data_IF_555393116644
#
_entry.id   IF_555393116644
#
_cell.length_a   1.000
_cell.length_b   1.000
_cell.length_c   1.000
_cell.angle_alpha   90.00
_cell.angle_beta   90.00
_cell.angle_gamma   90.00
#
_symmetry.space_group_name_H-M   'P 1'
#
loop_
_entity.id
_entity.type
_entity.pdbx_description
1 polymer ?
#
# COMPACT_ATOMS: atom_id res chain seq x y z
N UNK A 1 -6.99 -13.09 -12.16
CA UNK A 1 -6.36 -12.56 -11.57
C UNK A 1 -7.55 -11.59 -11.06
N UNK A 2 -7.20 -11.13 -9.92
CA UNK A 2 -8.30 -9.58 -9.51
C UNK A 2 -7.16 -8.84 -9.28
N UNK A 3 -7.17 -7.49 -9.86
CA UNK A 3 -5.90 -6.24 -9.57
C UNK A 3 -7.07 -5.26 -8.60
N UNK A 4 -6.89 -5.23 -7.22
CA UNK A 4 -7.34 -3.92 -6.62
C UNK A 4 -6.79 -2.62 -6.92
N UNK A 5 -7.72 -1.71 -7.71
CA UNK A 5 -6.90 -0.39 -7.66
C UNK A 5 -8.01 0.58 -6.52
N UNK A 6 -7.51 1.52 -6.69
CA UNK A 6 -7.48 2.82 -5.85
C UNK A 6 -8.88 3.71 -7.22
N UNK A 7 -10.04 3.97 -6.40
CA UNK A 7 -11.38 4.43 -6.98
C UNK A 7 -10.51 5.74 -7.66
N UNK A 8 -9.62 6.65 -6.71
CA UNK A 8 -9.32 8.13 -7.19
C UNK A 8 -8.24 8.27 -8.27
N UNK A 9 -7.28 7.05 -8.07
CA UNK A 9 -6.07 7.48 -8.97
C UNK A 9 -6.19 6.49 -9.86
N UNK A 10 -6.67 5.35 -10.22
CA UNK A 10 -6.54 4.32 -10.92
C UNK A 10 -5.39 3.44 -10.69
N UNK A 11 -4.58 3.54 -9.34
CA UNK A 11 -3.44 3.04 -9.39
C UNK A 11 -3.61 1.52 -8.51
N UNK A 12 -2.88 0.94 -9.18
CA UNK A 12 -2.89 -0.87 -8.58
C UNK A 12 -2.40 -1.15 -7.41
N UNK A 13 -2.94 -1.21 -6.54
CA UNK A 13 -2.62 -1.73 -5.18
C UNK A 13 -2.62 -2.78 -4.48
N UNK A 14 -3.44 -3.59 -4.60
CA UNK A 14 -3.06 -5.17 -4.32
C UNK A 14 -3.90 -6.00 -5.62
N UNK A 15 -3.67 -7.05 -4.81
CA UNK A 15 -4.58 -8.34 -5.75
C UNK A 15 -4.51 -9.21 -5.05
N UNK A 16 -6.15 -10.39 -5.31
CA UNK A 16 -6.10 -11.74 -5.18
C UNK A 16 -5.42 -12.92 -4.94
N UNK A 17 -4.25 -12.72 -5.41
CA UNK A 17 -2.79 -13.31 -5.60
C UNK A 17 -2.30 -13.33 -4.06
N UNK A 18 -2.53 -12.56 -3.09
CA UNK A 18 -1.62 -12.66 -2.08
C UNK A 18 -3.34 -12.96 -0.97
N UNK A 19 -2.66 -13.29 0.35
CA UNK A 19 -4.06 -13.44 1.43
C UNK A 19 -4.81 -12.58 1.98
N UNK A 20 -5.61 -12.38 1.19
CA UNK A 20 -6.16 -10.84 1.31
C UNK A 20 -7.72 -11.29 2.62
N UNK A 21 -7.99 -10.44 3.80
CA UNK A 21 -8.64 -10.66 4.74
C UNK A 21 -8.89 -9.54 4.94
N UNK A 22 -10.38 -9.47 5.11
CA UNK A 22 -11.35 -8.12 5.20
C UNK A 22 -11.23 -7.86 6.94
N UNK A 23 -11.42 -6.90 7.53
CA UNK A 23 -10.66 -6.40 8.93
C UNK A 23 -11.98 -5.36 9.41
N UNK A 24 -13.09 -5.28 10.03
CA UNK A 24 -14.12 -4.65 11.11
C UNK A 24 -15.06 -4.15 9.73
N UNK A 25 -15.02 -4.77 8.50
CA UNK A 25 -15.92 -4.37 7.66
C UNK A 25 -15.50 -3.75 6.26
N UNK A 26 -14.30 -2.73 6.57
CA UNK A 26 -13.92 -1.85 5.93
C UNK A 26 -12.86 -1.32 5.54
N UNK A 27 -11.62 -2.22 6.28
CA UNK A 27 -10.24 -2.55 5.04
C UNK A 27 -10.04 -3.52 4.98
N UNK A 28 -9.30 -4.17 3.99
CA UNK A 28 -8.59 -4.82 3.53
C UNK A 28 -7.02 -4.73 4.49
N UNK A 29 -6.81 -5.94 4.70
CA UNK A 29 -5.39 -6.76 5.15
C UNK A 29 -4.74 -7.83 4.29
N UNK A 30 -3.58 -7.77 3.74
CA UNK A 30 -3.01 -8.21 3.03
C UNK A 30 -1.48 -8.99 3.64
N UNK A 31 -1.41 -10.35 3.96
CA UNK A 31 -0.06 -10.77 4.42
C UNK A 31 1.02 -10.57 3.02
N UNK A 32 2.10 -10.10 3.51
CA UNK A 32 3.57 -9.86 2.67
C UNK A 32 4.38 -10.34 3.49
N UNK A 33 5.85 -10.84 2.39
CA UNK A 33 7.11 -10.79 2.72
C UNK A 33 7.85 -10.48 2.29
N UNK A 34 9.06 -9.97 3.14
CA UNK A 34 10.40 -9.52 2.01
C UNK A 34 10.89 -10.69 1.14
N UNK A 35 11.31 -10.40 0.51
CA UNK A 35 11.75 -11.29 -0.75
C UNK A 35 13.46 -10.69 -1.40
N UNK A 36 14.43 -11.50 -1.43
CA UNK A 36 15.74 -10.87 -2.05
C UNK A 36 15.04 -11.04 -3.70
N UNK A 37 14.95 -9.41 -4.14
CA UNK A 37 15.50 -9.46 -5.76
C UNK A 37 16.98 -9.96 -6.09
N UNK A 38 17.14 -10.71 -7.15
CA UNK A 38 18.82 -11.20 -7.64
C UNK A 38 19.11 -10.09 -8.39
N UNK A 39 20.76 -10.25 -8.86
CA UNK A 39 20.40 -8.76 -9.34
C UNK A 39 20.36 -8.83 -11.04
N UNK A 40 19.88 -7.80 -11.64
CA UNK A 40 19.49 -7.42 -12.99
C UNK A 40 20.93 -7.69 -13.70
N UNK A 41 21.45 -8.54 -14.14
CA UNK A 41 22.74 -8.61 -15.08
C UNK A 41 22.34 -7.78 -15.87
N UNK A 42 22.69 -6.72 -16.12
CA UNK A 42 22.86 -5.26 -16.97
C UNK A 42 24.20 -5.92 -17.72
N UNK A 43 23.36 -6.60 -19.18
CA UNK A 43 24.59 -6.66 -19.87
C UNK A 43 24.64 -5.32 -20.53
N UNK A 44 25.57 -4.55 -20.15
CA UNK A 44 26.46 -3.56 -20.85
C UNK A 44 27.47 -3.91 -21.55
N UNK A 45 27.15 -4.49 -22.31
CA UNK A 45 28.08 -5.09 -23.11
C UNK A 45 29.46 -4.18 -23.04
N UNK A 46 30.74 -5.16 -23.02
CA UNK A 46 32.00 -4.98 -23.16
C UNK A 46 32.13 -3.43 -23.44
N UNK A 47 33.28 -3.05 -22.39
CA UNK A 47 34.09 -2.09 -22.39
C UNK A 47 35.29 -2.27 -21.21
N UNK A 48 36.42 -2.91 -21.98
CA UNK A 48 37.33 -3.59 -20.86
C UNK A 48 38.09 -2.27 -21.56
N UNK A 49 38.38 -2.24 -19.72
CA UNK A 49 39.81 -1.44 -19.83
C UNK A 49 40.12 -1.26 -18.01
N UNK A 50 40.57 -2.36 -17.69
CA UNK A 50 41.37 -2.71 -16.79
C UNK A 50 41.93 -1.28 -15.64
N UNK A 51 41.30 -0.91 -14.47
CA UNK A 51 42.70 -1.44 -13.51
C UNK A 51 42.25 -0.35 -12.26
N UNK A 52 42.19 -1.24 -10.69
CA UNK A 52 41.81 -1.34 -9.87
C UNK A 52 40.90 -2.37 -8.95
N UNK A 53 40.28 -3.24 -8.68
CA UNK A 53 39.96 -4.23 -7.62
C UNK A 53 40.19 -4.08 -6.37
N UNK A 54 39.55 -2.92 -5.72
CA UNK A 54 39.22 -3.40 -4.58
C UNK A 54 37.99 -2.61 -4.02
N UNK A 55 36.78 -3.23 -3.94
CA UNK A 55 35.86 -2.80 -3.08
C UNK A 55 34.81 -3.78 -4.06
N UNK A 56 34.46 -5.25 -3.37
CA UNK A 56 33.71 -6.38 -3.87
C UNK A 56 32.41 -5.86 -3.09
N UNK A 57 31.92 -5.19 -4.20
CA UNK A 57 30.54 -4.16 -4.25
C UNK A 57 29.49 -5.78 -3.97
N UNK A 58 28.99 -5.70 -2.87
CA UNK A 58 27.64 -6.53 -2.73
C UNK A 58 27.01 -5.98 -3.71
N UNK A 59 26.97 -6.18 -4.90
CA UNK A 59 25.70 -4.97 -5.86
C UNK A 59 25.36 -6.40 -6.32
N UNK A 60 23.88 -6.92 -6.10
CA UNK A 60 22.81 -7.77 -6.47
C UNK A 60 21.66 -8.09 -5.65
N UNK A 61 21.83 -8.06 -4.32
CA UNK A 61 20.54 -8.41 -3.69
C UNK A 61 19.68 -7.60 -3.61
N UNK A 62 18.69 -6.90 -3.69
CA UNK A 62 17.73 -5.87 -2.96
C UNK A 62 16.96 -7.00 -2.16
N UNK A 63 16.43 -6.41 -1.02
CA UNK A 63 15.83 -7.26 -0.05
C UNK A 63 14.72 -6.03 -0.31
N UNK A 64 13.16 -6.34 -0.89
CA UNK A 64 12.04 -5.71 -0.47
C UNK A 64 10.45 -6.48 -0.21
N UNK A 65 10.16 -5.91 0.07
CA UNK A 65 8.22 -6.11 0.29
C UNK A 65 7.60 -6.52 -0.95
N UNK A 66 7.55 -7.86 -1.16
CA UNK A 66 6.80 -8.15 -2.71
C UNK A 66 5.57 -7.56 -2.63
N UNK A 67 4.55 -7.09 -2.25
CA UNK A 67 3.63 -6.64 -2.37
C UNK A 67 3.84 -5.04 -2.70
N UNK A 68 4.88 -4.17 -1.84
CA UNK A 68 5.50 -3.05 -1.87
C UNK A 68 6.07 -2.92 -3.84
N UNK A 69 6.62 -3.77 -3.59
CA UNK A 69 7.56 -3.91 -5.13
C UNK A 69 6.31 -4.12 -5.79
N UNK A 70 5.86 -5.08 -6.12
CA UNK A 70 5.07 -5.70 -7.13
C UNK A 70 3.76 -4.55 -7.58
N UNK A 71 3.51 -3.62 -6.56
CA UNK A 71 2.48 -2.92 -6.97
C UNK A 71 3.27 -1.58 -7.05
N UNK A 72 4.86 -1.31 -7.48
CA UNK A 72 4.99 -0.08 -7.24
C UNK A 72 4.77 1.12 -6.28
N UNK A 73 4.54 0.49 -4.86
CA UNK A 73 4.16 1.85 -3.56
C UNK A 73 5.79 2.23 -3.63
N UNK A 74 5.13 3.78 -3.89
CA UNK A 74 6.50 4.66 -2.93
C UNK A 74 6.50 4.56 -1.50
N UNK A 75 7.28 4.82 -0.64
CA UNK A 75 7.11 5.26 0.52
C UNK A 75 7.16 6.86 0.96
N UNK A 76 5.98 7.05 2.06
CA UNK A 76 6.31 7.99 2.26
C UNK A 76 5.88 8.49 3.62
N UNK A 77 5.81 9.67 4.39
CA UNK A 77 6.08 9.73 5.81
C UNK A 77 4.87 11.10 5.88
N UNK A 78 4.14 10.58 7.55
CA UNK A 78 3.50 11.72 7.91
C UNK A 78 4.14 11.57 9.55
N UNK A 79 3.46 13.52 9.84
CA UNK A 79 3.23 13.22 11.34
C UNK A 79 1.80 13.04 11.44
N UNK A 80 1.78 12.95 12.72
CA UNK A 80 0.35 12.31 13.24
C UNK A 80 -0.76 13.51 12.77
N UNK A 81 -0.33 14.75 12.88
CA UNK A 81 -1.61 15.88 12.39
C UNK A 81 -1.53 15.84 10.83
N UNK A 82 -0.65 15.98 9.79
CA UNK A 82 -0.57 15.38 8.19
C UNK A 82 -1.31 14.64 8.21
N UNK A 83 -1.30 13.03 8.60
CA UNK A 83 -2.03 12.28 8.33
C UNK A 83 -3.91 12.28 8.53
N UNK A 84 -4.25 12.98 9.59
CA UNK A 84 -4.95 12.91 10.01
C UNK A 84 -5.87 14.08 9.15
N UNK A 85 -5.37 15.25 8.41
CA UNK A 85 -5.97 16.09 7.24
C UNK A 85 -6.07 15.40 6.46
N UNK A 86 -5.00 14.25 5.68
CA UNK A 86 -5.26 13.75 4.62
C UNK A 86 -6.26 12.66 4.81
N UNK A 87 -6.32 11.78 6.34
CA UNK A 87 -7.48 10.86 5.88
C UNK A 87 -8.90 11.28 6.00
N UNK A 88 -8.74 12.71 7.21
CA UNK A 88 -10.25 13.31 6.46
C UNK A 88 -10.71 13.83 5.34
N UNK A 89 -9.91 14.32 4.43
CA UNK A 89 -10.21 14.48 2.94
C UNK A 89 -9.92 13.16 1.96
N UNK A 90 -9.40 11.89 2.14
CA UNK A 90 -9.32 10.61 1.38
C UNK A 90 -10.41 10.08 1.84
N UNK A 91 -11.23 10.25 3.14
CA UNK A 91 -12.74 9.86 3.35
C UNK A 91 -13.77 10.11 2.59
N UNK A 92 -13.75 11.82 2.78
CA UNK A 92 -14.65 12.73 1.92
C UNK A 92 -14.55 12.27 0.57
N UNK A 93 -13.77 11.87 -0.13
CA UNK A 93 -13.57 11.26 -1.42
C UNK A 93 -14.14 10.30 -1.50
N UNK A 94 -13.67 9.28 -0.67
CA UNK A 94 -14.42 8.04 -0.92
C UNK A 94 -15.75 8.00 -0.60
N UNK A 95 -16.01 8.52 0.42
CA UNK A 95 -17.90 8.91 0.53
C UNK A 95 -18.53 9.31 -0.62
N UNK A 96 -18.08 10.13 -1.14
CA UNK A 96 -18.28 10.95 -2.55
C UNK A 96 -18.68 9.80 -3.78
N UNK A 97 -17.39 9.04 -3.68
CA UNK A 97 -17.35 8.31 -4.45
C UNK A 97 -18.43 7.18 -4.36
N UNK A 98 -18.75 6.31 -3.07
CA UNK A 98 -20.03 5.67 -2.79
C UNK A 98 -21.46 6.11 -3.46
N UNK A 99 -21.43 7.35 -2.94
CA UNK A 99 -22.33 8.03 -3.41
C UNK A 99 -22.84 8.37 -4.81
N UNK A 100 -21.87 8.69 -5.50
CA UNK A 100 -22.06 8.50 -6.82
C UNK A 100 -22.22 7.01 -7.33
N UNK A 101 -21.74 6.05 -6.43
CA UNK A 101 -22.11 4.82 -7.08
C UNK A 101 -23.02 3.90 -6.85
N UNK A 102 -24.18 4.81 -6.32
CA UNK A 102 -25.29 4.97 -6.21
C UNK A 102 -25.83 4.24 -4.75
N UNK A 103 -25.13 4.13 -4.02
CA UNK A 103 -25.02 3.14 -2.55
C UNK A 103 -26.41 3.98 -1.66
N UNK A 104 -27.09 3.23 -0.70
CA UNK A 104 -27.99 3.51 -0.40
C UNK A 104 -27.47 4.42 0.92
N UNK A 105 -28.24 5.38 1.37
CA UNK A 105 -27.77 6.47 2.90
C UNK A 105 -27.23 5.19 3.96
N UNK A 106 -27.74 4.38 4.38
CA UNK A 106 -27.75 3.23 5.37
C UNK A 106 -26.01 2.81 5.25
N UNK A 107 -25.95 2.19 3.50
CA UNK A 107 -24.68 1.94 3.62
C UNK A 107 -23.16 2.75 3.32
N UNK A 108 -23.99 3.93 2.94
CA UNK A 108 -23.00 5.27 3.20
C UNK A 108 -22.90 5.60 5.32
N UNK A 109 -23.33 5.12 5.82
CA UNK A 109 -23.58 5.43 7.29
C UNK A 109 -23.22 4.61 7.66
N UNK A 110 -23.14 3.24 7.49
CA UNK A 110 -22.14 2.36 7.77
C UNK A 110 -20.63 2.00 7.48
N UNK A 111 -20.00 2.80 6.45
CA UNK A 111 -19.09 2.52 5.83
C UNK A 111 -18.40 4.28 6.89
N UNK A 112 -19.12 5.13 7.09
CA UNK A 112 -18.51 6.36 7.96
C UNK A 112 -18.21 5.55 9.21
N UNK A 113 -19.07 5.33 10.03
CA UNK A 113 -19.32 4.41 11.18
C UNK A 113 -17.50 3.66 11.37
N UNK A 114 -17.71 2.65 10.57
CA UNK A 114 -16.53 1.08 10.43
C UNK A 114 -15.66 2.12 10.29
N UNK A 115 -15.60 3.33 9.00
CA UNK A 115 -13.96 3.93 8.58
C UNK A 115 -13.61 4.63 9.99
N UNK A 116 -14.44 5.31 10.72
CA UNK A 116 -14.47 5.79 11.90
C UNK A 116 -13.92 4.89 13.30
N UNK A 117 -14.35 3.71 13.09
CA UNK A 117 -13.65 3.51 14.14
C UNK A 117 -12.49 2.48 14.09
N UNK A 118 -11.59 2.26 12.55
CA UNK A 118 -10.42 1.67 12.19
C UNK A 118 -9.89 2.65 12.14
N UNK A 119 -10.06 4.35 11.97
CA UNK A 119 -8.96 5.15 11.47
C UNK A 119 -8.67 5.67 13.46
N UNK A 120 -9.49 5.64 14.11
CA UNK A 120 -9.07 5.28 15.39
C UNK A 120 -8.00 4.56 16.01
N UNK A 121 -8.00 3.14 15.42
CA UNK A 121 -7.22 2.04 15.97
C UNK A 121 -5.88 2.19 14.71
N UNK A 122 -5.88 3.17 14.12
CA UNK A 122 -4.58 3.49 12.45
C UNK A 122 -4.08 4.67 13.68
N UNK A 123 -4.78 5.85 14.09
CA UNK A 123 -4.06 6.47 14.97
C UNK A 123 -3.37 6.72 16.53
N UNK A 124 -4.38 5.58 17.13
CA UNK A 124 -3.67 4.81 18.16
C UNK A 124 -2.15 4.21 18.47
N UNK A 125 -1.69 3.26 17.01
CA UNK A 125 -0.82 2.99 16.88
C UNK A 125 0.22 3.75 15.47
N UNK A 126 -0.02 5.04 15.75
CA UNK A 126 0.76 5.39 14.64
C UNK A 126 2.07 5.46 14.50
N UNK A 127 2.62 5.05 15.19
CA UNK A 127 4.03 5.21 14.95
C UNK A 127 4.88 3.60 14.35
N UNK A 128 3.77 2.98 14.57
CA UNK A 128 4.14 1.61 14.39
C UNK A 128 3.87 1.09 12.45
N UNK A 129 2.96 2.92 11.49
CA UNK A 129 2.61 2.28 10.61
C UNK A 129 4.04 2.88 9.69
N UNK A 130 4.71 2.12 8.86
CA UNK A 130 4.86 2.52 7.46
C UNK A 130 3.75 3.35 6.55
N UNK A 131 4.12 4.03 5.90
CA UNK A 131 2.92 4.40 4.96
C UNK A 131 3.63 4.70 3.63
N UNK A 132 2.79 3.93 2.65
CA UNK A 132 2.88 4.05 1.40
C UNK A 132 1.77 4.32 0.30
N UNK A 133 2.45 5.71 -0.60
CA UNK A 133 1.40 5.87 -2.11
C UNK A 133 1.10 4.87 -2.79
N UNK A 134 0.12 4.99 -3.85
CA UNK A 134 0.37 4.26 -4.83
C UNK A 134 1.12 4.62 -5.89
N UNK A 135 1.58 3.96 -7.40
CA UNK A 135 2.84 4.46 -8.17
C UNK A 135 2.27 5.95 -8.34
N UNK A 136 1.50 6.67 -8.93
CA UNK A 136 1.23 7.70 -9.06
C UNK A 136 1.74 8.90 -8.04
N UNK A 137 2.04 8.90 -6.51
CA UNK A 137 2.48 9.62 -5.56
C UNK A 137 0.78 10.77 -5.13
N UNK A 138 -0.35 10.27 -5.97
CA UNK A 138 -0.90 11.51 -5.82
C UNK A 138 -1.62 11.45 -4.38
N UNK A 139 -1.49 12.88 -4.30
CA UNK A 139 -1.87 13.42 -2.46
C UNK A 139 -2.97 12.61 -1.93
N UNK A 140 -3.88 12.56 -3.04
CA UNK A 140 -5.50 12.43 -2.71
C UNK A 140 -5.99 10.93 -2.78
N UNK A 141 -4.54 10.83 -3.43
CA UNK A 141 -4.90 8.92 -3.50
C UNK A 141 -4.83 7.82 -2.25
N UNK A 142 -5.20 6.55 -2.35
CA UNK A 142 -4.77 5.80 -0.99
C UNK A 142 -3.50 5.76 -0.66
N UNK A 143 -3.56 5.89 1.02
CA UNK A 143 -2.01 5.27 1.60
C UNK A 143 -2.69 4.01 1.81
N UNK A 144 -1.61 3.55 1.41
CA UNK A 144 -1.22 1.61 2.22
C UNK A 144 -0.38 2.38 3.71
N UNK A 145 -0.99 1.08 4.39
CA UNK A 145 -0.25 1.11 5.76
C UNK A 145 0.35 -0.49 5.45
N UNK A 146 1.51 -0.35 6.10
CA UNK A 146 2.39 -1.57 6.66
C UNK A 146 3.06 -1.62 8.08
N UNK A 147 2.77 -2.69 8.59
CA UNK A 147 2.89 -2.99 9.95
C UNK A 147 3.38 -5.21 10.01
N UNK A 148 4.17 -4.81 11.19
CA UNK A 148 4.60 -6.26 11.21
C UNK A 148 3.67 -7.12 12.16
N UNK A 149 3.44 -8.46 12.41
CA UNK A 149 2.63 -9.24 13.30
C UNK A 149 3.41 -9.10 14.34
N UNK A 150 2.38 -9.42 15.57
CA UNK A 150 3.55 -9.85 17.21
C UNK A 150 4.77 -10.62 17.20
N UNK A 151 5.00 -11.31 16.24
CA UNK A 151 6.38 -11.86 16.05
C UNK A 151 7.51 -10.81 15.04
N UNK A 152 7.10 -9.43 14.85
CA UNK A 152 8.20 -8.38 14.39
C UNK A 152 8.49 -8.98 13.52
N UNK A 153 8.26 -9.82 12.30
CA UNK A 153 9.45 -9.96 11.40
C UNK A 153 8.37 -10.20 9.88
N UNK A 154 6.74 -10.46 10.15
CA UNK A 154 6.07 -11.37 9.47
C UNK A 154 5.35 -9.70 9.13
N UNK A 155 5.72 -9.17 7.45
CA UNK A 155 4.83 -7.70 7.53
C UNK A 155 3.66 -8.24 6.67
N UNK A 156 2.61 -6.82 6.93
CA UNK A 156 1.32 -7.02 6.09
C UNK A 156 0.68 -5.51 5.56
N UNK A 157 0.31 -5.49 4.92
CA UNK A 157 -0.18 -4.27 4.35
C UNK A 157 -2.02 -4.20 4.75
N UNK A 158 -2.30 -3.00 4.85
CA UNK A 158 -3.69 -2.57 4.75
C UNK A 158 -4.00 -1.31 4.39
N UNK A 159 -5.19 -1.72 3.39
CA UNK A 159 -5.96 -0.84 2.50
C UNK A 159 -7.43 -0.63 2.37
N UNK A 160 -7.70 0.51 2.07
CA UNK A 160 -9.17 0.63 2.58
C UNK A 160 -10.21 0.16 1.50
N UNK A 161 -11.07 -0.91 1.99
CA UNK A 161 -11.56 -1.59 1.08
C UNK A 161 -12.70 -1.18 -0.08
N UNK A 162 -13.27 -0.07 0.88
CA UNK A 162 -13.90 1.23 -0.05
C UNK A 162 -13.68 2.10 -0.75
N UNK A 163 -12.00 2.51 -0.90
CA UNK A 163 -11.58 2.82 -1.85
C UNK A 163 -10.99 2.01 -2.83
N UNK A 164 -11.28 0.72 -2.53
CA UNK A 164 -10.46 0.16 -3.91
C UNK A 164 -11.97 -0.35 -5.01
N UNK A 165 -11.83 -0.18 -6.32
CA UNK A 165 -12.59 -1.13 -7.01
C UNK A 165 -11.53 -2.37 -8.16
N UNK A 166 -12.14 -3.47 -8.44
CA UNK A 166 -11.46 -4.78 -8.65
C UNK A 166 -11.52 -4.76 -10.50
N UNK A 167 -10.62 -4.71 -10.90
CA UNK A 167 -10.23 -5.12 -12.10
C UNK A 167 -9.53 -6.68 -12.55
N UNK A 168 -10.67 -7.26 -13.30
CA UNK A 168 -9.95 -9.22 -13.57
C UNK A 168 -9.47 -8.85 -14.87
N UNK A 169 -8.04 -9.24 -14.44
CA UNK A 169 -7.07 -9.48 -15.56
C UNK A 169 -6.99 -11.17 -16.14
#
# INVERSE_FOLDING_TARGET
MIIYKDILTDDEIISDSYDIKEIDGVAYEVDCAMITLGAVNVDTGANASAEEAEDALEDGEQKVNNVVNSFRLQSTSFDKKSYLAYLKGYMKAIKAELQKAGKSEAEVKDFETKAAGFAKKIISNFKDWEFYSGESMNPDGMVVLLNYREDGVTPYVVAWKHGLKEMKV
#
